data_IF_665935421622
#
_entry.id   IF_665935421622
#
_cell.length_a   1.000
_cell.length_b   1.000
_cell.length_c   1.000
_cell.angle_alpha   90.00
_cell.angle_beta   90.00
_cell.angle_gamma   90.00
#
_symmetry.space_group_name_H-M   'P 1'
#
loop_
_entity.id
_entity.type
_entity.pdbx_description
1 polymer ?
#
# COMPACT_ATOMS: atom_id res chain seq x y z
N UNK A 1 6.09 37.12 -7.96
CA UNK A 1 5.77 37.05 -7.56
C UNK A 1 5.60 36.98 -7.24
N UNK A 2 5.18 36.46 -7.43
CA UNK A 2 5.52 35.45 -6.89
C UNK A 2 4.93 35.29 -6.99
N UNK A 3 4.72 34.99 -6.93
CA UNK A 3 4.48 34.85 -6.80
C UNK A 3 4.30 34.35 -6.85
N UNK A 4 4.01 33.71 -7.74
CA UNK A 4 3.81 32.90 -7.23
C UNK A 4 3.65 32.78 -7.31
N UNK A 5 3.77 32.83 -7.65
CA UNK A 5 3.80 31.52 -7.36
C UNK A 5 3.50 31.41 -7.21
N UNK A 6 3.64 31.62 -7.74
CA UNK A 6 4.13 30.69 -7.49
C UNK A 6 4.17 30.35 -7.66
N UNK A 7 3.76 30.74 -7.92
CA UNK A 7 3.66 29.97 -7.34
C UNK A 7 3.26 29.29 -7.60
N UNK A 8 3.70 29.27 -7.90
CA UNK A 8 3.38 28.61 -7.86
C UNK A 8 3.14 28.45 -7.24
N UNK A 9 3.14 28.37 -7.80
CA UNK A 9 3.22 27.69 -7.16
C UNK A 9 2.88 27.29 -6.79
N UNK A 10 2.94 27.91 -7.05
CA UNK A 10 1.84 27.33 -5.76
C UNK A 10 1.76 27.25 -5.52
N UNK A 11 1.98 27.32 -6.55
CA UNK A 11 1.74 26.45 -4.36
C UNK A 11 1.02 26.44 -4.63
N UNK A 12 0.68 26.45 -5.40
CA UNK A 12 0.43 26.04 -4.38
C UNK A 12 -0.12 25.74 -3.35
N UNK A 13 -0.62 25.63 -3.67
CA UNK A 13 -0.88 25.26 -2.50
C UNK A 13 -0.81 24.45 -2.09
N UNK A 14 -1.11 24.67 -2.26
CA UNK A 14 -1.49 24.84 -1.29
C UNK A 14 -2.12 24.41 -0.60
N UNK A 15 -2.19 24.51 -0.99
CA UNK A 15 -2.57 23.53 0.27
C UNK A 15 -3.55 23.36 0.75
N UNK A 16 -3.49 23.05 0.64
CA UNK A 16 -3.72 23.22 0.99
C UNK A 16 -4.59 22.05 2.07
N UNK A 17 -4.40 21.73 1.29
CA UNK A 17 -4.84 21.01 2.37
C UNK A 17 -5.10 20.34 3.11
N UNK A 18 -5.14 20.77 3.46
CA UNK A 18 -4.66 19.68 3.92
C UNK A 18 -5.59 19.59 5.24
N UNK A 19 -5.63 19.00 4.97
CA UNK A 19 -5.76 18.88 5.90
C UNK A 19 -6.37 17.75 5.57
N UNK A 20 -6.98 17.52 5.65
CA UNK A 20 -6.60 16.75 6.44
C UNK A 20 -7.39 15.67 6.10
N UNK A 21 -7.41 15.03 6.10
CA UNK A 21 -7.66 13.87 6.56
C UNK A 21 -6.20 13.75 7.47
N UNK A 22 -5.92 14.48 7.80
CA UNK A 22 -5.16 14.35 9.09
C UNK A 22 -4.44 13.48 9.24
N UNK A 23 -3.11 14.00 9.09
CA UNK A 23 -2.25 12.44 8.89
C UNK A 23 -2.38 11.15 7.93
N UNK A 24 -3.13 11.21 6.88
CA UNK A 24 -3.04 9.64 6.01
C UNK A 24 -2.66 10.38 5.19
N UNK A 25 -1.08 9.81 4.55
CA UNK A 25 -0.45 9.98 3.39
C UNK A 25 -1.35 9.91 1.96
N UNK A 26 -1.25 10.55 1.46
CA UNK A 26 -2.21 10.59 -0.03
C UNK A 26 -1.05 9.76 -1.23
N UNK A 27 -2.04 9.15 -1.76
CA UNK A 27 -1.40 7.95 -3.11
C UNK A 27 -1.07 8.86 -3.80
N UNK A 28 0.78 8.99 -4.07
CA UNK A 28 1.37 10.11 -4.82
C UNK A 28 0.71 9.55 -6.37
N UNK A 29 0.03 8.84 -6.83
CA UNK A 29 -0.90 9.65 -8.13
C UNK A 29 -2.20 9.61 -8.45
N UNK A 30 -2.64 9.96 -6.50
CA UNK A 30 -4.26 10.62 -6.87
C UNK A 30 -4.19 11.67 -7.45
N UNK A 31 -5.23 11.72 -8.47
CA UNK A 31 -5.73 12.89 -9.83
C UNK A 31 -4.79 12.58 -10.83
N UNK A 32 -4.61 11.41 -10.97
CA UNK A 32 -3.45 11.06 -12.44
C UNK A 32 -4.45 10.05 -12.91
N UNK A 33 -5.35 10.27 -13.98
CA UNK A 33 -5.82 9.33 -14.73
C UNK A 33 -5.16 8.39 -15.40
N UNK A 34 -3.78 8.35 -15.94
CA UNK A 34 -3.11 7.28 -16.58
C UNK A 34 -2.64 6.52 -15.69
N UNK A 35 -2.02 5.08 -15.86
CA UNK A 35 -1.32 3.84 -15.03
C UNK A 35 0.26 4.56 -14.96
N UNK A 36 0.93 4.48 -13.67
CA UNK A 36 2.28 5.26 -13.74
C UNK A 36 3.14 4.70 -14.32
N UNK A 37 3.72 4.51 -14.84
CA UNK A 37 5.04 4.34 -15.33
C UNK A 37 6.25 3.52 -14.06
N UNK A 38 7.37 2.68 -14.40
CA UNK A 38 7.29 2.11 -13.68
C UNK A 38 8.92 3.07 -13.31
N UNK A 39 9.04 4.19 -14.14
CA UNK A 39 10.16 5.65 -13.71
C UNK A 39 9.46 5.96 -12.26
N UNK A 40 8.02 6.68 -12.77
CA UNK A 40 7.39 7.49 -11.85
C UNK A 40 7.47 6.66 -10.56
N UNK A 41 7.06 5.36 -10.22
CA UNK A 41 7.20 5.25 -9.32
C UNK A 41 8.25 4.78 -8.38
N UNK A 42 9.20 5.00 -9.25
CA UNK A 42 10.79 4.81 -8.76
C UNK A 42 11.09 6.56 -8.47
N UNK A 43 10.42 7.05 -8.87
CA UNK A 43 10.66 8.72 -8.41
C UNK A 43 10.04 8.60 -7.42
N UNK A 44 8.64 8.78 -6.71
CA UNK A 44 8.04 9.13 -6.09
C UNK A 44 8.55 8.22 -4.44
N UNK A 45 8.99 6.75 -5.03
CA UNK A 45 8.90 6.35 -3.58
C UNK A 45 10.89 6.75 -3.02
N UNK A 46 11.39 6.88 -3.91
CA UNK A 46 12.93 7.60 -3.97
C UNK A 46 13.70 6.44 -2.87
N UNK A 47 13.98 6.51 -1.75
CA UNK A 47 14.82 5.62 -0.90
C UNK A 47 13.87 4.23 -0.55
N UNK A 48 12.57 4.11 -0.45
CA UNK A 48 12.04 2.84 -0.84
C UNK A 48 11.74 1.82 -1.51
N UNK A 49 12.40 2.77 -3.00
CA UNK A 49 12.04 1.82 -4.01
C UNK A 49 12.93 0.84 -4.17
N UNK A 50 13.80 0.18 -3.17
CA UNK A 50 14.64 -0.43 -3.13
C UNK A 50 13.81 -1.45 -2.62
N UNK A 51 12.92 -1.21 -1.43
CA UNK A 51 12.19 -2.29 -0.15
C UNK A 51 11.00 -2.24 -1.45
N UNK A 52 10.39 -1.60 -2.61
CA UNK A 52 9.38 -2.00 -2.93
C UNK A 52 9.43 -3.28 -4.05
N UNK A 53 10.70 -3.07 -4.42
CA UNK A 53 11.84 -3.87 -5.53
C UNK A 53 11.63 -5.42 -4.78
N UNK A 54 12.34 -5.65 -3.42
CA UNK A 54 12.41 -6.36 -3.26
C UNK A 54 11.72 -7.72 -2.33
N UNK A 55 10.29 -6.89 -1.68
CA UNK A 55 9.00 -6.81 -1.34
C UNK A 55 7.94 -7.28 -2.86
N UNK A 56 8.34 -6.93 -4.14
CA UNK A 56 7.51 -7.51 -4.39
C UNK A 56 8.39 -8.88 -5.78
N UNK A 57 9.51 -8.46 -5.65
CA UNK A 57 10.20 -9.85 -6.00
C UNK A 57 10.33 -11.24 -5.23
N UNK A 58 10.31 -10.68 -4.02
CA UNK A 58 10.30 -11.83 -3.15
C UNK A 58 9.14 -12.52 -2.86
N UNK A 59 7.47 -11.74 -2.84
CA UNK A 59 6.67 -12.25 -3.03
C UNK A 59 5.86 -13.06 -4.21
N UNK A 60 6.36 -13.05 -5.14
CA UNK A 60 5.92 -13.64 -6.80
C UNK A 60 6.92 -14.96 -6.25
N UNK A 61 8.11 -14.82 -5.80
CA UNK A 61 9.12 -15.78 -6.02
C UNK A 61 9.07 -16.73 -4.71
N UNK A 62 8.43 -16.31 -3.39
CA UNK A 62 8.31 -17.02 -2.57
C UNK A 62 6.86 -17.65 -2.54
N UNK A 63 5.93 -16.78 -2.74
CA UNK A 63 4.43 -17.02 -3.08
C UNK A 63 4.21 -17.61 -4.56
N UNK A 64 5.00 -17.69 -5.31
CA UNK A 64 4.70 -18.03 -6.40
C UNK A 64 3.57 -17.47 -6.69
N UNK A 65 3.41 -16.29 -7.04
CA UNK A 65 2.08 -15.20 -7.12
C UNK A 65 2.47 -14.81 -8.86
N UNK A 66 1.30 -15.34 -9.59
CA UNK A 66 1.30 -15.30 -11.02
C UNK A 66 0.19 -13.67 -11.79
N UNK A 67 0.25 -13.10 -10.97
CA UNK A 67 -0.32 -12.14 -11.47
C UNK A 67 0.06 -10.42 -10.68
N UNK A 68 -0.04 -9.64 -11.62
CA UNK A 68 0.83 -8.39 -11.54
C UNK A 68 -0.63 -7.31 -12.00
N UNK A 69 -1.19 -6.37 -11.19
CA UNK A 69 -1.86 -5.75 -12.25
C UNK A 69 -1.35 -4.24 -11.57
N UNK A 70 -1.81 -3.17 -12.50
CA UNK A 70 -2.24 -1.65 -11.95
C UNK A 70 -3.56 -1.49 -11.78
N UNK A 71 -4.66 -1.08 -10.71
CA UNK A 71 -5.93 -0.76 -10.90
C UNK A 71 -5.64 0.68 -10.40
N UNK A 72 -7.00 1.35 -10.45
CA UNK A 72 -7.84 2.56 -10.16
C UNK A 72 -8.78 2.22 -9.47
N UNK A 73 -9.17 2.72 -8.35
CA UNK A 73 -11.16 3.04 -7.95
C UNK A 73 -11.14 4.22 -7.99
N UNK A 74 -10.55 5.23 -8.72
CA UNK A 74 -11.01 6.65 -9.40
C UNK A 74 -10.23 7.51 -9.59
N UNK A 75 -10.02 8.54 -10.26
CA UNK A 75 -8.68 9.15 -10.42
C UNK A 75 -8.31 9.39 -9.19
N UNK A 76 -9.06 10.53 -8.19
CA UNK A 76 -9.06 11.01 -6.96
C UNK A 76 -8.36 10.12 -5.84
N UNK A 77 -8.41 8.86 -6.05
CA UNK A 77 -7.63 7.81 -5.16
C UNK A 77 -6.32 7.30 -5.53
N UNK A 78 -5.92 7.61 -7.11
CA UNK A 78 -4.69 6.60 -7.44
C UNK A 78 -4.76 5.84 -7.59
N UNK A 79 -3.02 4.94 -7.50
CA UNK A 79 -3.06 3.70 -8.39
C UNK A 79 -2.71 3.09 -6.88
N UNK A 80 -2.75 1.41 -7.40
CA UNK A 80 -2.34 0.39 -6.75
C UNK A 80 -1.80 -0.96 -7.82
N UNK A 81 -0.83 -1.05 -6.74
CA UNK A 81 -0.58 -2.49 -7.66
C UNK A 81 -1.23 -3.83 -7.33
N UNK A 82 -1.66 -4.79 -7.84
CA UNK A 82 -2.55 -5.42 -7.39
C UNK A 82 -1.27 -6.76 -7.91
N UNK A 83 -1.43 -7.29 -6.60
CA UNK A 83 -0.19 -8.92 -6.28
C UNK A 83 -1.27 -10.15 -6.53
N UNK A 84 -1.60 -11.05 -7.40
CA UNK A 84 -2.34 -11.95 -7.54
C UNK A 84 -1.83 -13.76 -7.63
N UNK A 85 -2.87 -14.30 -6.94
CA UNK A 85 -2.52 -15.98 -7.08
C UNK A 85 -3.84 -16.54 -8.04
N UNK A 86 -3.66 -17.28 -8.65
CA UNK A 86 -4.56 -17.48 -9.54
C UNK A 86 -5.84 -16.89 -9.78
N UNK A 87 -5.64 -15.25 -9.92
CA UNK A 87 -6.61 -14.01 -10.17
C UNK A 87 -7.21 -13.78 -8.77
N UNK A 88 -6.75 -14.39 -7.37
CA UNK A 88 -7.44 -13.78 -6.16
C UNK A 88 -6.25 -12.52 -5.82
N UNK A 89 -6.87 -11.56 -5.57
CA UNK A 89 -6.08 -10.59 -5.09
C UNK A 89 -5.44 -10.82 -3.19
N UNK A 90 -4.17 -10.88 -3.42
CA UNK A 90 -3.13 -11.33 -2.24
C UNK A 90 -2.97 -9.81 -1.43
N UNK A 91 -2.47 -9.00 -1.95
CA UNK A 91 -2.02 -7.80 -1.61
C UNK A 91 -1.84 -6.58 -2.56
N UNK A 92 -2.35 -5.57 -1.87
CA UNK A 92 -2.29 -4.18 -2.77
C UNK A 92 -1.38 -3.35 -2.07
N UNK A 93 -0.87 -2.79 -3.13
CA UNK A 93 0.82 -1.57 -2.51
C UNK A 93 0.03 -0.67 -3.39
N UNK A 94 0.24 0.51 -2.57
CA UNK A 94 -0.13 1.96 -2.90
C UNK A 94 0.93 2.66 -2.73
N UNK A 95 1.29 3.52 -3.75
CA UNK A 95 2.74 4.15 -4.18
C UNK A 95 2.29 5.55 -2.93
N UNK A 96 3.30 6.20 -2.29
CA UNK A 96 3.14 7.47 -1.50
C UNK A 96 4.68 7.96 -1.78
N UNK A 97 4.31 9.40 -1.73
CA UNK A 97 5.93 10.27 -1.67
C UNK A 97 6.81 9.45 -0.71
N UNK A 98 7.82 8.59 -0.62
CA UNK A 98 8.83 8.43 0.17
C UNK A 98 8.50 7.16 0.90
N UNK A 99 7.11 6.98 0.56
CA UNK A 99 6.85 4.94 1.31
C UNK A 99 5.94 4.81 0.15
N UNK A 100 5.31 3.42 0.74
CA UNK A 100 4.14 2.70 0.24
C UNK A 100 3.37 1.98 1.23
N UNK A 101 2.30 1.94 1.30
CA UNK A 101 1.35 1.41 1.89
C UNK A 101 0.78 -0.18 1.83
N UNK A 102 0.98 -1.75 2.40
CA UNK A 102 0.24 -2.51 2.09
C UNK A 102 -0.58 -2.92 2.26
N UNK A 103 -1.53 -3.33 1.38
CA UNK A 103 -2.87 -3.57 2.02
C UNK A 103 -3.77 -4.85 1.48
N UNK A 104 -4.47 -5.34 2.78
CA UNK A 104 -4.78 -6.79 2.58
C UNK A 104 -6.18 -6.71 3.06
N UNK A 105 -7.34 -7.71 2.37
CA UNK A 105 -8.49 -7.88 2.79
C UNK A 105 -8.46 -9.13 3.24
N UNK A 106 -8.54 -9.59 4.66
CA UNK A 106 -8.46 -11.07 5.10
C UNK A 106 -9.75 -11.52 5.89
N UNK A 107 -9.66 -12.79 5.18
CA UNK A 107 -11.20 -13.86 5.58
C UNK A 107 -10.85 -13.79 6.70
N UNK A 108 -11.81 -14.43 7.47
CA UNK A 108 -12.09 -15.28 8.86
C UNK A 108 -10.53 -15.70 9.34
N UNK A 109 -10.33 -16.84 8.43
CA UNK A 109 -9.57 -18.25 8.87
C UNK A 109 -8.34 -17.20 8.90
N UNK A 110 -7.85 -16.35 8.03
CA UNK A 110 -6.26 -15.84 8.01
C UNK A 110 -6.49 -14.57 9.39
N UNK A 111 -7.46 -14.18 9.82
CA UNK A 111 -7.70 -13.65 11.01
C UNK A 111 -7.49 -14.34 11.95
N UNK A 112 -7.69 -15.03 12.15
CA UNK A 112 -7.45 -16.02 13.49
C UNK A 112 -5.99 -16.49 13.32
N UNK A 113 -5.52 -16.79 12.31
CA UNK A 113 -4.05 -17.38 12.32
C UNK A 113 -3.12 -16.24 12.50
N UNK A 114 -3.68 -14.74 11.79
CA UNK A 114 -2.44 -13.82 12.20
C UNK A 114 -2.87 -13.69 13.45
N UNK A 115 -3.72 -13.26 14.62
CA UNK A 115 -3.94 -13.08 15.96
C UNK A 115 -3.37 -13.84 16.62
N UNK A 116 -2.82 -15.30 16.02
CA UNK A 116 -1.63 -16.56 16.84
C UNK A 116 -0.45 -16.56 16.12
N UNK A 117 -0.09 -15.62 15.73
CA UNK A 117 1.36 -15.50 14.80
C UNK A 117 2.45 -14.47 15.58
N UNK A 118 3.69 -14.68 15.28
CA UNK A 118 3.91 -13.81 15.86
C UNK A 118 4.27 -12.35 15.09
N UNK A 119 3.78 -11.54 14.47
CA UNK A 119 3.58 -10.51 14.12
C UNK A 119 3.36 -9.45 15.22
N UNK A 120 4.23 -8.32 15.09
CA UNK A 120 4.13 -7.22 16.31
C UNK A 120 2.74 -7.22 16.71
N UNK A 121 3.20 -6.34 17.86
CA UNK A 121 1.74 -5.93 19.05
C UNK A 121 1.20 -4.74 18.10
N UNK A 122 1.83 -3.71 17.87
CA UNK A 122 0.90 -3.25 16.88
C UNK A 122 0.12 -3.60 15.32
N UNK A 123 0.49 -4.52 15.02
CA UNK A 123 -0.11 -5.47 14.37
C UNK A 123 -1.11 -5.86 14.23
N UNK A 124 -1.11 -6.77 15.56
CA UNK A 124 -2.01 -7.80 16.30
C UNK A 124 -3.29 -6.72 16.63
N UNK A 125 -2.63 -5.39 17.26
CA UNK A 125 -3.69 -4.56 17.59
C UNK A 125 -4.87 -4.14 17.00
N UNK A 126 -3.99 -3.70 15.63
CA UNK A 126 -4.81 -3.11 14.48
C UNK A 126 -5.59 -4.40 13.95
N UNK A 127 -5.43 -5.40 14.12
CA UNK A 127 -6.30 -6.69 13.57
C UNK A 127 -7.20 -6.68 14.33
N UNK A 128 -7.46 -6.93 15.71
CA UNK A 128 -8.15 -6.48 16.56
C UNK A 128 -9.22 -5.60 16.49
N UNK A 129 -8.88 -4.77 16.12
CA UNK A 129 -9.29 -3.48 16.06
C UNK A 129 -10.58 -2.79 15.24
N UNK A 130 -9.64 -3.63 13.77
CA UNK A 130 -10.14 -3.26 12.41
C UNK A 130 -11.67 -4.11 12.17
N UNK A 131 -12.21 -3.30 11.43
CA UNK A 131 -14.42 -3.35 11.67
C UNK A 131 -13.98 -5.00 10.18
N UNK A 132 -14.79 -5.50 10.85
CA UNK A 132 -14.99 -6.43 9.99
C UNK A 132 -16.31 -6.34 8.68
N UNK A 133 -15.89 -6.52 7.32
CA UNK A 133 -16.80 -6.31 6.60
C UNK A 133 -16.90 -8.22 5.63
N UNK A 134 -18.04 -7.59 4.70
CA UNK A 134 -18.46 -8.83 3.97
C UNK A 134 -17.20 -9.34 3.09
N UNK A 135 -16.47 -8.45 3.01
CA UNK A 135 -15.10 -8.98 1.77
C UNK A 135 -13.99 -9.61 3.13
N UNK A 136 -14.29 -9.58 4.07
CA UNK A 136 -13.00 -9.69 4.92
C UNK A 136 -12.53 -8.26 5.71
N UNK A 137 -11.82 -8.82 6.77
CA UNK A 137 -11.44 -7.94 7.64
C UNK A 137 -9.56 -6.79 7.00
N UNK A 138 -10.04 -5.67 6.85
CA UNK A 138 -9.11 -5.01 5.74
C UNK A 138 -8.01 -4.46 6.89
N UNK A 139 -6.98 -4.80 6.49
CA UNK A 139 -5.49 -4.79 7.38
C UNK A 139 -4.70 -3.35 6.66
N UNK A 140 -3.71 -2.97 6.93
CA UNK A 140 -2.54 -1.62 6.51
C UNK A 140 -1.43 -1.45 6.95
N UNK A 141 -0.21 -1.42 6.16
CA UNK A 141 0.68 -1.41 6.68
C UNK A 141 1.62 -0.29 5.58
N UNK A 142 2.23 0.42 6.24
CA UNK A 142 2.89 1.46 5.62
C UNK A 142 3.94 0.65 6.16
N UNK A 143 4.94 0.90 4.47
CA UNK A 143 6.52 0.61 4.26
C UNK A 143 7.57 1.46 4.27
N UNK A 144 8.18 1.23 5.58
CA UNK A 144 9.11 2.48 5.46
C UNK A 144 10.72 1.77 6.04
N UNK A 145 10.29 0.34 6.29
CA UNK A 145 11.90 -0.02 6.28
C UNK A 145 11.45 -1.24 6.04
N UNK A 146 13.13 -2.31 6.42
CA UNK A 146 12.90 -3.31 6.15
C UNK A 146 12.04 -4.68 7.13
N UNK A 147 11.85 -4.29 8.50
CA UNK A 147 11.17 -4.52 9.18
C UNK A 147 9.52 -4.50 8.59
N UNK A 148 9.31 -3.76 8.32
CA UNK A 148 7.92 -3.68 7.68
C UNK A 148 7.62 -4.68 6.25
N UNK A 149 8.82 -4.84 5.94
CA UNK A 149 8.78 -5.85 4.34
C UNK A 149 8.22 -7.03 4.79
N UNK A 150 9.26 -7.33 6.35
CA UNK A 150 8.61 -8.44 6.69
C UNK A 150 7.72 -8.53 7.44
N UNK A 151 6.87 -7.86 7.91
CA UNK A 151 5.33 -8.31 8.34
C UNK A 151 4.94 -8.48 7.07
N UNK A 152 4.70 -7.56 6.05
CA UNK A 152 4.02 -7.55 4.50
C UNK A 152 4.48 -9.19 4.26
N UNK A 153 5.56 -9.52 4.30
CA UNK A 153 5.57 -10.95 3.89
C UNK A 153 4.98 -11.85 4.50
N UNK A 154 4.76 -11.66 5.83
CA UNK A 154 4.31 -13.35 7.05
C UNK A 154 2.55 -12.61 6.57
N UNK A 155 1.94 -11.52 6.10
CA UNK A 155 0.85 -11.17 6.13
C UNK A 155 0.32 -11.93 4.87
N UNK A 156 1.17 -11.84 3.85
CA UNK A 156 1.06 -11.99 2.77
C UNK A 156 0.65 -13.60 2.43
N UNK A 157 2.09 -14.35 3.09
CA UNK A 157 2.13 -16.17 3.31
C UNK A 157 0.46 -16.14 3.92
N UNK A 158 0.10 -15.62 5.32
CA UNK A 158 -0.85 -15.80 5.80
C UNK A 158 -2.57 -15.87 4.91
N UNK A 159 -2.29 -14.68 4.18
CA UNK A 159 -3.38 -14.75 2.91
C UNK A 159 -3.71 -15.64 2.08
N UNK A 160 -2.37 -15.95 1.35
CA UNK A 160 -2.05 -17.04 0.14
C UNK A 160 -2.68 -18.14 1.20
N UNK A 161 -2.41 -19.14 1.92
CA UNK A 161 -2.16 -20.29 3.21
C UNK A 161 -3.77 -20.65 3.59
N UNK A 162 -4.69 -19.31 3.54
CA UNK A 162 -5.81 -19.21 4.06
C UNK A 162 -7.12 -18.18 3.53
#
# INVERSE_FOLDING_TARGET
>A
MGSEDAGTMAVKTKSKTKKTSAGVPRNAFAGQADCPTQKAVEAVLGNSWSLWKELVGDLKRELKLDGEEWNSSGVKYGWSLRLQLKKRNIVYLAPRLGSFMAAFVLGDKAVAVARKSTLPAYVLKMIAEAKRYAEGTPVRIEVTNQENVEIVKTLARIKVDH
#
